data_IF_360551122511
#
_entry.id   IF_360551122511
#
_cell.length_a   1.000
_cell.length_b   1.000
_cell.length_c   1.000
_cell.angle_alpha   90.00
_cell.angle_beta   90.00
_cell.angle_gamma   90.00
#
_symmetry.space_group_name_H-M   'P 1'
#
loop_
_entity.id
_entity.type
_entity.pdbx_description
1 polymer ?
#
# COMPACT_ATOMS: atom_id res chain seq x y z
N UNK A 1 22.40 -40.77 -8.06
CA UNK A 1 22.23 -40.46 -6.77
C UNK A 1 21.17 -39.86 -6.75
N UNK A 2 19.85 -40.48 -6.03
CA UNK A 2 18.15 -39.72 -5.93
C UNK A 2 18.57 -38.94 -4.79
N UNK A 3 18.17 -37.57 -4.55
CA UNK A 3 18.54 -36.89 -3.72
C UNK A 3 16.62 -37.01 -2.59
N UNK A 4 16.79 -37.14 -1.31
CA UNK A 4 15.59 -37.83 -0.74
C UNK A 4 14.34 -36.75 -0.77
N UNK A 5 13.39 -37.20 -0.67
CA UNK A 5 12.56 -36.22 -0.59
C UNK A 5 12.40 -35.14 0.92
N UNK A 6 13.38 -35.37 1.86
CA UNK A 6 13.32 -34.56 2.84
C UNK A 6 14.51 -33.61 2.26
N UNK A 7 15.51 -34.19 1.62
CA UNK A 7 16.61 -32.77 1.29
C UNK A 7 15.85 -32.14 0.08
N UNK A 8 15.30 -32.70 -0.72
CA UNK A 8 14.13 -31.07 -2.00
C UNK A 8 13.87 -30.85 -0.92
N UNK A 9 12.84 -30.81 -0.21
CA UNK A 9 11.82 -30.48 1.05
C UNK A 9 12.79 -29.01 1.71
N UNK A 10 14.29 -29.65 1.72
CA UNK A 10 14.59 -28.44 2.95
C UNK A 10 15.47 -27.63 1.57
N UNK A 11 15.76 -28.07 0.26
CA UNK A 11 15.93 -27.15 -0.26
C UNK A 11 15.16 -26.07 -0.90
N UNK A 12 14.07 -26.45 -0.98
CA UNK A 12 12.99 -25.78 -1.80
C UNK A 12 12.66 -24.63 -0.22
N UNK A 13 12.73 -24.69 0.40
CA UNK A 13 12.43 -24.25 1.67
C UNK A 13 13.74 -23.04 2.48
N UNK A 14 15.17 -23.67 1.73
CA UNK A 14 16.18 -22.41 2.11
C UNK A 14 15.56 -21.42 0.93
N UNK A 15 15.30 -21.92 -0.56
CA UNK A 15 14.97 -20.45 -1.31
C UNK A 15 13.90 -19.85 -1.36
N UNK A 16 12.96 -20.38 -0.51
CA UNK A 16 11.84 -19.84 -0.26
C UNK A 16 12.23 -18.84 1.09
N UNK A 17 12.29 -17.38 1.42
CA UNK A 17 12.25 -16.79 2.11
C UNK A 17 11.41 -16.47 2.96
N UNK A 18 10.65 -17.09 3.52
CA UNK A 18 9.21 -17.08 3.98
C UNK A 18 9.39 -17.87 5.93
N UNK A 19 9.16 -17.20 6.18
CA UNK A 19 8.89 -17.82 7.70
C UNK A 19 7.70 -18.86 7.67
N UNK A 20 8.02 -20.10 8.80
CA UNK A 20 7.39 -21.48 8.28
C UNK A 20 7.39 -21.89 10.00
N UNK A 21 6.20 -21.97 10.76
CA UNK A 21 5.93 -22.51 11.97
C UNK A 21 4.96 -23.47 12.06
N UNK A 22 5.36 -25.01 12.42
CA UNK A 22 4.13 -25.81 12.08
C UNK A 22 3.75 -26.35 13.19
N UNK A 23 2.40 -26.55 14.22
CA UNK A 23 1.98 -27.11 15.25
C UNK A 23 1.12 -28.31 15.07
N UNK A 24 1.23 -28.94 16.84
CA UNK A 24 0.32 -29.91 16.01
C UNK A 24 -1.52 -29.77 17.12
N UNK A 25 -1.85 -31.09 17.29
CA UNK A 25 -3.08 -30.36 17.99
C UNK A 25 -3.01 -30.07 19.57
N UNK A 26 -1.90 -30.73 20.17
CA UNK A 26 -1.65 -30.90 21.33
C UNK A 26 -0.50 -28.90 21.29
N UNK A 27 -1.21 -28.38 20.15
CA UNK A 27 -0.13 -27.01 20.50
C UNK A 27 1.29 -27.19 20.60
N UNK A 28 1.68 -28.18 20.15
CA UNK A 28 3.41 -28.51 20.22
C UNK A 28 3.86 -28.32 18.64
N UNK A 29 5.06 -27.40 18.93
CA UNK A 29 5.53 -26.99 17.32
C UNK A 29 6.18 -28.22 17.12
N UNK A 30 5.88 -28.50 15.83
CA UNK A 30 6.24 -29.93 14.83
C UNK A 30 7.74 -29.18 14.47
N UNK A 31 7.83 -27.94 13.53
CA UNK A 31 8.43 -27.36 12.74
C UNK A 31 8.87 -26.13 13.03
N UNK A 32 10.05 -25.34 13.07
CA UNK A 32 9.96 -24.33 12.96
C UNK A 32 11.01 -23.73 12.08
N UNK A 33 11.29 -23.09 11.08
CA UNK A 33 12.26 -22.51 10.29
C UNK A 33 13.32 -21.34 10.70
N UNK A 34 14.17 -21.19 10.32
CA UNK A 34 15.40 -20.04 10.75
C UNK A 34 14.80 -18.48 10.39
N UNK A 35 13.84 -18.47 9.61
CA UNK A 35 13.61 -17.20 8.60
C UNK A 35 12.52 -16.48 9.82
N UNK A 36 11.71 -17.53 10.72
CA UNK A 36 10.73 -16.54 11.22
C UNK A 36 11.57 -16.27 12.60
N UNK A 37 13.03 -16.76 12.93
CA UNK A 37 13.90 -16.53 13.96
C UNK A 37 14.23 -14.91 13.63
N UNK A 38 14.55 -14.77 11.93
CA UNK A 38 14.90 -13.46 11.45
C UNK A 38 13.71 -12.21 11.77
N UNK A 39 13.13 -12.79 11.39
CA UNK A 39 11.49 -12.08 10.55
C UNK A 39 11.12 -11.39 12.01
N UNK A 40 11.22 -12.06 13.15
CA UNK A 40 11.08 -11.66 14.12
C UNK A 40 11.85 -11.12 15.68
N UNK A 41 12.92 -11.16 15.18
CA UNK A 41 14.54 -10.82 15.13
C UNK A 41 14.77 -12.04 17.02
N UNK A 42 14.41 -12.94 16.79
CA UNK A 42 14.34 -13.79 17.69
C UNK A 42 15.98 -15.03 18.01
N UNK A 43 16.71 -14.73 18.95
CA UNK A 43 18.16 -16.16 18.93
C UNK A 43 17.97 -17.37 18.22
N UNK A 44 18.58 -18.10 17.36
CA UNK A 44 18.12 -19.10 17.49
C UNK A 44 17.58 -20.48 18.30
N UNK A 45 18.07 -20.08 19.57
CA UNK A 45 17.61 -21.20 20.66
C UNK A 45 16.55 -20.53 21.32
N UNK A 46 15.78 -19.55 20.61
CA UNK A 46 14.64 -19.19 21.68
C UNK A 46 13.10 -20.20 21.73
N UNK A 47 13.42 -20.48 20.65
CA UNK A 47 12.47 -21.83 20.43
C UNK A 47 12.52 -23.00 19.76
N UNK A 48 12.17 -24.11 20.56
CA UNK A 48 13.04 -25.44 20.28
C UNK A 48 11.76 -25.98 19.64
N UNK A 49 12.01 -27.16 18.88
CA UNK A 49 10.73 -28.25 18.44
C UNK A 49 10.18 -28.80 19.34
N UNK A 50 8.47 -29.07 20.04
CA UNK A 50 8.21 -29.28 21.38
C UNK A 50 7.85 -28.55 21.97
N UNK A 51 8.32 -27.20 21.80
CA UNK A 51 7.90 -25.97 22.66
C UNK A 51 6.30 -26.00 22.62
N UNK A 52 5.77 -25.74 23.47
CA UNK A 52 4.52 -24.70 23.49
C UNK A 52 3.76 -23.83 22.38
N UNK A 53 2.85 -23.76 21.82
CA UNK A 53 2.18 -22.57 20.80
C UNK A 53 2.73 -20.93 21.91
N UNK A 54 2.23 -21.24 23.10
CA UNK A 54 1.91 -20.70 24.03
C UNK A 54 3.30 -19.77 24.44
N UNK A 55 4.34 -20.81 24.41
CA UNK A 55 5.96 -20.55 24.75
C UNK A 55 6.37 -19.49 23.33
N UNK A 56 6.09 -20.49 22.39
CA UNK A 56 6.43 -19.60 21.13
C UNK A 56 6.23 -18.10 20.90
N UNK A 57 4.29 -18.61 21.41
CA UNK A 57 4.16 -16.83 21.15
C UNK A 57 4.41 -15.78 22.10
N UNK A 58 4.72 -16.10 23.80
CA UNK A 58 5.64 -15.59 24.42
C UNK A 58 7.00 -15.01 24.44
N UNK A 59 7.87 -15.74 23.40
CA UNK A 59 9.22 -15.25 23.06
C UNK A 59 9.00 -14.74 21.75
N UNK A 60 8.06 -14.79 20.67
CA UNK A 60 7.68 -13.55 19.77
C UNK A 60 6.98 -12.13 20.48
N UNK A 61 6.39 -12.19 21.67
CA UNK A 61 5.67 -11.02 21.82
C UNK A 61 6.69 -10.33 22.75
N UNK A 62 7.63 -11.01 23.41
CA UNK A 62 8.87 -10.62 24.23
C UNK A 62 9.26 -9.78 23.22
N UNK A 63 9.67 -10.12 21.76
CA UNK A 63 10.75 -9.43 21.30
C UNK A 63 10.38 -8.47 20.20
N UNK A 64 8.97 -8.50 19.91
CA UNK A 64 7.92 -7.39 19.39
C UNK A 64 7.20 -6.82 20.26
N UNK A 65 7.86 -6.75 21.31
CA UNK A 65 6.89 -5.81 22.67
C UNK A 65 5.45 -5.92 23.00
N UNK A 66 4.91 -6.78 22.37
CA UNK A 66 3.44 -7.34 22.82
C UNK A 66 3.19 -7.18 24.21
N UNK A 67 2.19 -6.88 25.01
CA UNK A 67 1.43 -6.97 26.23
C UNK A 67 1.40 -8.67 26.50
N UNK A 68 1.21 -8.74 27.72
CA UNK A 68 0.77 -10.08 27.71
C UNK A 68 -0.84 -10.20 27.40
N UNK A 69 -2.04 -9.30 27.44
CA UNK A 69 -3.01 -9.56 27.26
C UNK A 69 -3.00 -9.38 25.70
N UNK A 70 -2.08 -8.99 25.07
CA UNK A 70 -2.38 -9.18 23.60
C UNK A 70 -2.19 -10.73 23.11
N UNK A 71 -0.81 -10.85 23.61
CA UNK A 71 -0.25 -12.86 23.45
C UNK A 71 -1.09 -13.80 23.94
N UNK A 72 -1.80 -13.42 25.63
CA UNK A 72 -2.90 -14.18 25.88
C UNK A 72 -4.26 -14.33 24.22
N UNK A 73 -4.89 -12.99 23.86
CA UNK A 73 -5.50 -12.81 22.73
C UNK A 73 -5.35 -13.46 21.59
N UNK A 74 -3.90 -13.20 20.84
CA UNK A 74 -3.42 -13.99 20.11
C UNK A 74 -3.49 -15.46 19.70
N UNK A 75 -3.26 -16.12 21.27
CA UNK A 75 -3.45 -17.51 21.69
C UNK A 75 -4.80 -18.46 21.62
N UNK A 76 -5.61 -17.48 21.90
CA UNK A 76 -7.33 -17.67 21.70
C UNK A 76 -7.79 -17.25 20.05
N UNK A 77 -7.24 -16.65 19.86
CA UNK A 77 -7.38 -16.48 18.18
C UNK A 77 -7.28 -17.82 17.56
N UNK A 78 -5.73 -18.63 17.72
CA UNK A 78 -5.43 -19.24 17.17
C UNK A 78 -6.09 -20.56 17.51
N UNK A 79 -6.47 -21.13 18.89
CA UNK A 79 -7.98 -21.74 19.58
C UNK A 79 -9.42 -21.48 18.49
N UNK A 80 -9.58 -20.52 18.00
CA UNK A 80 -10.87 -20.22 17.84
C UNK A 80 -10.52 -20.47 16.63
N UNK A 81 -9.74 -20.02 15.13
CA UNK A 81 -9.70 -20.49 14.16
C UNK A 81 -9.36 -21.94 13.82
N UNK A 82 -8.48 -22.53 14.61
CA UNK A 82 -8.46 -24.02 14.76
C UNK A 82 -10.28 -25.15 15.02
N UNK A 83 -11.14 -24.65 15.70
CA UNK A 83 -12.22 -24.81 15.62
C UNK A 83 -12.97 -24.55 14.70
N UNK A 84 -12.71 -23.28 13.72
CA UNK A 84 -13.82 -22.86 12.69
C UNK A 84 -12.94 -23.43 11.61
N UNK A 85 -12.01 -23.94 11.54
CA UNK A 85 -11.14 -24.58 10.09
C UNK A 85 -10.90 -23.98 9.08
N UNK A 86 -11.14 -22.67 9.27
CA UNK A 86 -11.20 -21.49 8.48
C UNK A 86 -9.58 -21.14 7.79
N UNK A 87 -9.25 -20.75 6.72
CA UNK A 87 -7.97 -19.95 6.86
C UNK A 87 -7.97 -18.74 6.86
N UNK A 88 -7.19 -18.27 7.85
CA UNK A 88 -6.92 -16.74 8.31
C UNK A 88 -5.61 -16.10 7.55
N UNK A 89 -5.58 -14.92 6.77
CA UNK A 89 -5.31 -13.97 6.26
C UNK A 89 -4.95 -12.89 6.79
N UNK A 90 -3.57 -12.27 7.45
CA UNK A 90 -3.44 -10.99 8.18
C UNK A 90 -2.21 -10.18 7.98
N UNK A 91 -2.10 -8.76 8.21
CA UNK A 91 -0.87 -8.12 7.97
C UNK A 91 -0.60 -8.00 9.60
N UNK A 92 0.77 -8.40 10.09
CA UNK A 92 1.33 -7.71 11.28
C UNK A 92 2.40 -6.21 10.39
N UNK A 93 2.30 -5.18 11.12
CA UNK A 93 2.82 -4.11 11.46
C UNK A 93 4.01 -4.14 12.76
N UNK A 94 5.22 -3.93 12.20
CA UNK A 94 5.86 -3.66 13.02
C UNK A 94 6.01 -1.63 13.32
N UNK A 95 6.36 -2.12 14.24
CA UNK A 95 7.15 0.32 14.78
C UNK A 95 8.29 0.47 13.91
N UNK A 96 9.34 0.14 13.18
CA UNK A 96 9.94 0.06 12.08
C UNK A 96 9.77 0.24 10.56
N UNK A 97 8.66 -0.18 10.32
CA UNK A 97 7.55 -0.21 9.14
C UNK A 97 7.87 -1.05 8.08
N UNK A 98 8.63 -2.72 9.53
CA UNK A 98 8.28 -3.55 8.48
C UNK A 98 6.65 -3.85 8.37
N UNK A 99 6.61 -5.08 7.34
CA UNK A 99 4.91 -5.61 7.77
C UNK A 99 5.49 -6.95 6.99
N UNK A 100 5.04 -7.99 7.35
CA UNK A 100 4.93 -9.63 7.48
C UNK A 100 3.07 -9.77 7.88
N UNK A 101 2.85 -10.18 6.03
CA UNK A 101 1.92 -11.06 5.76
C UNK A 101 1.72 -12.41 6.86
N UNK A 102 1.22 -12.75 7.90
CA UNK A 102 0.73 -14.26 8.30
C UNK A 102 -0.52 -14.26 7.80
N UNK A 103 -0.48 -16.03 7.44
CA UNK A 103 -1.16 -16.83 7.01
C UNK A 103 -1.62 -18.13 7.91
N UNK A 104 -2.65 -18.32 8.88
CA UNK A 104 -3.16 -19.20 9.43
C UNK A 104 -3.88 -20.26 8.34
N UNK A 105 -3.20 -21.70 8.33
CA UNK A 105 -3.48 -22.26 7.73
C UNK A 105 -3.85 -23.61 8.56
N UNK A 106 -5.42 -24.23 8.96
CA UNK A 106 -5.54 -25.37 9.51
C UNK A 106 -5.74 -26.67 8.71
N UNK A 107 -4.85 -27.50 9.52
CA UNK A 107 -4.48 -29.04 8.84
C UNK A 107 -5.64 -29.98 9.65
N UNK A 108 -6.69 -30.38 9.06
CA UNK A 108 -7.94 -30.84 9.43
C UNK A 108 -6.87 -32.63 9.98
N UNK A 109 -6.94 -32.64 11.12
CA UNK A 109 -6.46 -33.88 12.38
C UNK A 109 -4.49 -33.58 12.41
N UNK A 110 -4.13 -32.33 12.20
CA UNK A 110 -2.83 -32.63 12.11
C UNK A 110 -2.20 -30.71 12.91
N UNK A 111 -3.07 -30.38 12.77
CA UNK A 111 -2.99 -28.66 14.40
C UNK A 111 -3.18 -27.65 12.95
N UNK A 112 -2.09 -26.67 12.34
CA UNK A 112 -1.57 -25.85 11.65
C UNK A 112 -0.75 -25.56 11.52
N UNK A 113 -0.38 -24.79 9.89
CA UNK A 113 0.87 -24.34 9.82
C UNK A 113 0.24 -22.89 9.65
N UNK A 114 1.25 -21.96 9.95
CA UNK A 114 1.67 -20.35 9.93
C UNK A 114 2.70 -20.26 8.76
N UNK A 115 2.50 -19.74 7.70
CA UNK A 115 3.15 -18.78 7.22
C UNK A 115 3.58 -17.42 7.58
N UNK A 116 4.62 -16.78 7.42
CA UNK A 116 5.37 -15.64 7.37
C UNK A 116 5.80 -15.08 5.95
N UNK A 117 5.57 -14.23 5.54
CA UNK A 117 5.98 -13.31 4.38
C UNK A 117 6.25 -12.10 4.70
N UNK A 118 7.58 -11.53 3.91
CA UNK A 118 7.66 -10.07 4.00
C UNK A 118 7.47 -9.98 2.58
N UNK A 119 6.38 -8.34 3.11
CA UNK A 119 5.53 -7.87 2.33
C UNK A 119 5.76 -6.40 2.49
N UNK A 120 6.65 -6.26 3.17
CA UNK A 120 6.61 -4.55 3.06
C UNK A 120 7.50 -3.65 2.02
N UNK A 121 8.10 -4.26 1.11
CA UNK A 121 8.52 -3.59 -0.37
C UNK A 121 6.91 -3.48 -1.17
N UNK A 122 5.98 -4.89 -1.12
CA UNK A 122 5.20 -4.93 -2.30
C UNK A 122 3.99 -4.02 -1.20
N UNK A 123 3.77 -3.48 0.04
CA UNK A 123 2.87 -3.00 0.28
C UNK A 123 3.03 -1.19 0.06
N UNK A 124 4.30 -0.92 0.55
CA UNK A 124 5.09 0.47 0.29
C UNK A 124 4.82 1.15 -1.21
N UNK A 125 5.02 -0.19 -2.50
CA UNK A 125 4.58 -0.16 -3.30
C UNK A 125 3.18 -0.01 -4.13
N UNK A 126 2.22 -0.83 -3.59
CA UNK A 126 1.17 -0.32 -3.10
C UNK A 126 0.75 0.82 -3.32
N UNK A 127 1.25 1.38 -1.96
CA UNK A 127 0.50 2.69 -1.22
C UNK A 127 1.15 3.81 -1.90
N UNK A 128 2.67 3.81 -2.37
CA UNK A 128 2.93 4.96 -3.25
C UNK A 128 2.44 4.94 -4.70
N UNK A 129 2.04 3.94 -5.56
CA UNK A 129 0.98 3.83 -6.51
C UNK A 129 -0.41 4.48 -6.23
N UNK A 130 -1.13 3.85 -5.44
CA UNK A 130 -2.20 4.82 -4.78
C UNK A 130 -2.53 6.16 -4.42
N UNK A 131 -1.37 6.19 -3.53
CA UNK A 131 -1.46 7.87 -3.51
C UNK A 131 -0.95 8.85 -4.89
N UNK A 132 -0.17 8.54 -5.53
CA UNK A 132 0.11 9.36 -6.99
C UNK A 132 -1.34 8.97 -7.77
N UNK A 133 -2.37 7.93 -8.15
CA UNK A 133 -3.39 7.79 -8.15
C UNK A 133 -4.01 8.67 -8.18
N UNK A 134 -4.10 9.07 -6.60
CA UNK A 134 -5.14 10.33 -6.08
C UNK A 134 -4.53 11.83 -6.15
N UNK A 135 -3.10 11.87 -5.84
CA UNK A 135 -2.74 13.49 -6.62
C UNK A 135 -3.12 13.55 -7.52
N UNK A 136 -2.98 12.23 -8.78
CA UNK A 136 -3.53 13.13 -10.05
C UNK A 136 -5.07 13.30 -10.49
N UNK A 137 -5.96 12.44 -9.61
CA UNK A 137 -6.98 12.70 -9.54
C UNK A 137 -7.74 14.20 -9.16
N UNK A 138 -6.52 14.79 -8.47
CA UNK A 138 -6.69 15.97 -7.53
C UNK A 138 -6.20 16.98 -8.26
N UNK A 139 -4.78 16.65 -9.16
CA UNK A 139 -4.55 17.73 -9.91
C UNK A 139 -4.72 17.70 -11.49
N UNK A 140 -6.17 16.41 -11.71
CA UNK A 140 -7.04 17.05 -13.12
C UNK A 140 -8.32 17.97 -12.38
N UNK A 141 -8.60 17.63 -11.15
CA UNK A 141 -9.82 18.85 -10.16
C UNK A 141 -9.23 19.67 -10.22
N UNK A 142 -8.26 20.34 -10.41
CA UNK A 142 -7.83 21.14 -9.77
C UNK A 142 -7.46 21.99 -11.44
N UNK A 143 -7.12 21.35 -12.40
CA UNK A 143 -7.14 22.04 -13.76
C UNK A 143 -8.23 22.19 -14.43
N UNK A 144 -9.69 21.50 -14.49
CA UNK A 144 -10.71 21.65 -14.29
C UNK A 144 -11.18 23.13 -13.93
N UNK A 145 -10.83 23.22 -12.12
CA UNK A 145 -11.52 24.15 -12.03
C UNK A 145 -10.82 25.81 -12.41
N UNK A 146 -9.20 25.78 -12.26
CA UNK A 146 -8.66 27.24 -13.30
C UNK A 146 -9.25 27.29 -15.06
N UNK A 147 -9.59 25.85 -15.86
CA UNK A 147 -10.12 26.27 -17.03
C UNK A 147 -11.89 27.03 -16.66
N UNK A 148 -12.27 26.78 -15.36
CA UNK A 148 -13.72 27.49 -15.57
C UNK A 148 -13.10 29.28 -15.13
N UNK A 149 -12.88 28.81 -14.45
CA UNK A 149 -11.96 30.87 -13.72
C UNK A 149 -11.42 31.31 -14.97
N UNK A 150 -11.24 30.57 -16.05
CA UNK A 150 -10.43 31.17 -16.86
C UNK A 150 -11.52 31.69 -18.29
N UNK A 151 -12.58 30.21 -18.11
CA UNK A 151 -13.55 30.97 -19.18
C UNK A 151 -14.30 31.77 -18.54
N UNK A 152 -14.56 31.70 -17.19
CA UNK A 152 -15.03 33.16 -16.47
C UNK A 152 -14.54 34.52 -16.47
N UNK A 153 -13.39 34.49 -16.23
CA UNK A 153 -12.27 35.71 -16.92
C UNK A 153 -12.73 36.21 -18.34
N UNK A 154 -12.15 35.38 -19.31
CA UNK A 154 -12.78 35.60 -20.59
C UNK A 154 -13.96 36.10 -20.97
N UNK A 155 -14.95 35.57 -20.48
CA UNK A 155 -16.33 36.39 -20.26
C UNK A 155 -16.67 37.97 -19.35
N UNK A 156 -15.96 37.84 -18.49
CA UNK A 156 -16.02 39.17 -17.77
C UNK A 156 -15.32 39.89 -18.66
N UNK A 157 -14.17 39.41 -19.28
CA UNK A 157 -12.97 40.53 -20.16
C UNK A 157 -14.31 40.85 -21.34
N UNK A 158 -14.90 39.68 -21.93
CA UNK A 158 -15.71 40.42 -23.25
C UNK A 158 -16.64 41.41 -22.78
N UNK A 159 -17.39 40.75 -21.70
CA UNK A 159 -18.58 42.20 -21.70
C UNK A 159 -18.34 43.49 -21.06
N UNK A 160 -16.42 43.52 -20.28
CA UNK A 160 -16.24 44.67 -20.61
C UNK A 160 -15.85 45.68 -21.81
N UNK A 161 -14.66 44.74 -22.80
CA UNK A 161 -14.61 45.20 -23.95
C UNK A 161 -15.88 45.63 -24.68
N UNK A 162 -17.40 45.23 -24.75
CA UNK A 162 -18.67 45.67 -25.07
C UNK A 162 -19.07 47.15 -24.49
N UNK A 163 -18.92 46.98 -23.00
CA UNK A 163 -19.02 48.27 -22.49
C UNK A 163 -18.39 49.64 -22.52
N UNK A 164 -17.28 49.14 -22.54
CA UNK A 164 -16.10 50.28 -23.21
C UNK A 164 -16.22 50.54 -24.27
N UNK A 165 -16.86 49.76 -25.51
CA UNK A 165 -16.89 50.05 -26.91
C UNK A 165 -18.16 51.44 -26.87
N UNK A 166 -19.51 50.65 -25.83
CA UNK A 166 -20.66 51.59 -25.34
C UNK A 166 -20.53 53.10 -25.53
N UNK A 167 -19.39 53.53 -24.44
CA UNK A 167 -18.81 53.91 -24.02
C UNK A 167 -18.44 55.63 -24.75
N UNK A 168 -17.71 54.59 -25.78
CA UNK A 168 -16.89 55.36 -27.02
C UNK A 168 -15.45 55.91 -26.59
N UNK A 169 -15.82 57.30 -26.66
CA UNK A 169 -14.00 57.97 -25.99
C UNK A 169 -13.81 57.55 -24.81
N UNK A 170 -14.72 57.57 -23.70
CA UNK A 170 -14.67 57.89 -22.38
C UNK A 170 -14.06 56.30 -22.13
N UNK A 171 -14.18 55.20 -23.00
CA UNK A 171 -14.35 53.78 -22.74
C UNK A 171 -12.58 53.26 -22.98
N UNK A 172 -11.80 53.91 -24.20
CA UNK A 172 -10.63 53.45 -24.68
C UNK A 172 -9.82 53.06 -23.74
N UNK A 173 -9.45 53.76 -22.87
CA UNK A 173 -8.70 53.06 -21.52
C UNK A 173 -8.93 51.88 -21.49
N UNK A 174 -10.36 51.29 -20.86
CA UNK A 174 -10.85 50.09 -20.32
C UNK A 174 -11.06 49.20 -21.58
N UNK A 175 -11.36 49.75 -22.46
CA UNK A 175 -11.01 48.53 -23.86
C UNK A 175 -10.15 48.03 -23.68
N UNK A 176 -8.35 48.53 -23.59
CA UNK A 176 -7.30 47.82 -23.65
C UNK A 176 -6.94 46.76 -22.29
N UNK A 177 -7.46 47.26 -21.55
CA UNK A 177 -7.75 46.46 -20.67
C UNK A 177 -8.36 45.13 -20.25
N UNK A 178 -9.48 45.17 -21.35
CA UNK A 178 -10.44 44.28 -21.38
C UNK A 178 -9.89 43.03 -22.35
N UNK A 179 -9.53 43.71 -23.27
CA UNK A 179 -8.58 42.78 -24.32
C UNK A 179 -7.63 42.17 -23.59
N UNK A 180 -6.52 42.92 -23.08
CA UNK A 180 -5.39 42.05 -22.26
C UNK A 180 -6.06 40.93 -21.14
N UNK A 181 -6.89 41.10 -20.39
CA UNK A 181 -7.88 40.11 -19.44
C UNK A 181 -8.23 39.11 -20.66
N UNK A 182 -9.12 39.51 -21.60
CA UNK A 182 -8.93 38.22 -22.15
C UNK A 182 -8.11 37.20 -22.89
N UNK A 183 -6.96 38.36 -23.37
CA UNK A 183 -5.65 36.90 -24.12
C UNK A 183 -5.34 36.82 -22.74
N UNK A 184 -4.95 36.90 -22.10
CA UNK A 184 -4.22 36.03 -20.59
C UNK A 184 -5.16 35.09 -20.55
N UNK A 185 -6.70 35.62 -20.46
CA UNK A 185 -7.41 33.99 -20.13
C UNK A 185 -7.62 32.88 -21.34
N UNK A 186 -7.02 33.74 -22.25
CA UNK A 186 -6.61 32.57 -23.69
C UNK A 186 -5.67 32.06 -23.58
N UNK A 187 -4.47 32.24 -23.08
CA UNK A 187 -3.00 32.11 -22.70
C UNK A 187 -3.26 30.62 -21.77
N UNK A 188 -3.88 31.34 -20.63
CA UNK A 188 -4.29 30.36 -19.68
C UNK A 188 -5.16 29.21 -19.77
N UNK A 189 -5.83 29.56 -21.07
CA UNK A 189 -6.44 27.68 -21.39
C UNK A 189 -5.66 26.86 -22.18
N UNK A 190 -4.93 27.62 -22.87
CA UNK A 190 -4.01 26.98 -23.98
C UNK A 190 -2.66 25.93 -22.71
N UNK A 191 -2.33 27.00 -21.98
CA UNK A 191 -1.14 26.29 -20.69
C UNK A 191 -2.15 25.18 -19.55
N UNK A 192 -3.36 25.29 -19.30
CA UNK A 192 -4.11 24.23 -19.08
C UNK A 192 -4.41 22.87 -19.91
N UNK A 193 -4.22 23.00 -21.56
CA UNK A 193 -4.67 21.79 -21.98
C UNK A 193 -3.02 21.19 -22.06
N UNK A 194 -1.99 22.07 -22.51
CA UNK A 194 -0.70 21.76 -22.72
C UNK A 194 -0.34 20.76 -20.89
N UNK A 195 -0.97 21.30 -19.92
CA UNK A 195 -0.34 20.65 -18.48
C UNK A 195 -1.19 19.36 -18.53
N UNK A 196 -2.66 19.32 -19.20
CA UNK A 196 -3.34 17.84 -19.38
C UNK A 196 -2.71 17.17 -20.10
N UNK A 197 -2.30 17.31 -21.07
CA UNK A 197 -1.77 16.43 -21.98
C UNK A 197 -0.06 16.12 -21.54
N UNK A 198 0.57 16.70 -20.41
CA UNK A 198 1.90 15.79 -19.81
C UNK A 198 1.52 15.25 -19.33
N UNK A 199 0.33 15.25 -18.39
CA UNK A 199 -0.08 14.78 -17.06
C UNK A 199 -0.45 13.56 -17.86
N UNK A 200 -1.55 13.24 -18.79
CA UNK A 200 -1.90 12.31 -19.95
C UNK A 200 -1.00 11.51 -19.79
N UNK A 201 0.59 12.10 -20.40
CA UNK A 201 1.41 11.44 -21.21
C UNK A 201 2.23 10.67 -19.95
N UNK A 202 2.31 11.08 -19.10
CA UNK A 202 2.86 11.05 -17.57
C UNK A 202 2.45 9.30 -17.10
N UNK A 203 1.07 9.07 -17.29
CA UNK A 203 -0.10 7.91 -16.91
C UNK A 203 0.72 6.56 -17.90
N UNK A 204 0.68 7.31 -19.26
CA UNK A 204 0.85 6.14 -19.66
C UNK A 204 2.30 5.40 -20.21
N UNK A 205 3.40 6.19 -19.74
CA UNK A 205 4.77 5.88 -19.29
C UNK A 205 4.84 4.85 -18.37
N UNK A 206 4.04 5.43 -17.29
CA UNK A 206 4.22 4.42 -15.88
C UNK A 206 3.80 3.08 -16.38
N UNK A 207 2.19 2.97 -16.88
CA UNK A 207 1.67 1.89 -17.09
C UNK A 207 2.12 0.53 -18.02
N UNK A 208 3.23 1.56 -19.57
CA UNK A 208 3.83 0.27 -19.93
C UNK A 208 5.02 -0.32 -19.21
N UNK A 209 5.64 0.28 -18.22
CA UNK A 209 7.03 -0.07 -17.54
C UNK A 209 5.99 -1.22 -16.78
N UNK A 210 5.34 -1.94 -16.79
CA UNK A 210 4.74 -2.68 -15.84
C UNK A 210 4.42 -3.46 -16.54
N UNK A 211 4.39 -3.91 -17.62
CA UNK A 211 4.24 -4.97 -19.00
C UNK A 211 5.46 -6.07 -19.22
#
# INVERSE_FOLDING_TARGET
MSVSAAEQLALVMEHVRHGIVIYDRDERIILINHYVGRMFGLPDSAVTRGASLADYLHHVGNAVGWSDVRKAAILDNHRQWAREGERRQFDHHFDDGHVLEITYHPQPDHGAVLTFVDVTHERDLTRVIRQRDDLNRETVAMLERVGRISANTRLVALNASIEAARLGDQGRGFAVVAEEVRNLSIETSDVLVEISRINAASLELADDRDR
#
